data_IF_971266058979
#
_entry.id   IF_971266058979
#
_cell.length_a   1.000
_cell.length_b   1.000
_cell.length_c   1.000
_cell.angle_alpha   90.00
_cell.angle_beta   90.00
_cell.angle_gamma   90.00
#
_symmetry.space_group_name_H-M   'P 1'
#
loop_
_entity.id
_entity.type
_entity.pdbx_description
1 polymer ?
#
# COMPACT_ATOMS: atom_id res chain seq x y z
N UNK A 1 -19.61 17.19 63.67
CA UNK A 1 -19.56 17.81 62.20
C UNK A 1 -19.27 16.32 61.16
N UNK A 2 -20.00 16.24 60.45
CA UNK A 2 -19.89 14.72 59.55
C UNK A 2 -19.90 15.45 57.98
N UNK A 3 -18.45 14.56 57.55
CA UNK A 3 -18.14 14.81 56.19
C UNK A 3 -18.88 14.20 55.15
N UNK A 4 -19.74 14.53 54.57
CA UNK A 4 -20.11 13.80 53.19
C UNK A 4 -19.07 13.63 52.19
N UNK A 5 -18.61 12.44 52.29
CA UNK A 5 -17.88 11.98 50.60
C UNK A 5 -18.43 11.55 49.42
N UNK A 6 -18.18 12.83 48.87
CA UNK A 6 -18.32 13.04 47.47
C UNK A 6 -18.36 12.27 46.75
N UNK A 7 -19.02 11.15 45.79
CA UNK A 7 -18.49 10.21 45.06
C UNK A 7 -17.95 10.77 43.78
N UNK A 8 -16.76 10.08 43.42
CA UNK A 8 -15.67 10.73 42.08
C UNK A 8 -16.26 9.98 41.03
N UNK A 9 -17.58 10.18 40.35
CA UNK A 9 -18.35 9.60 39.05
C UNK A 9 -17.42 9.53 38.40
N UNK A 10 -16.68 8.95 37.78
CA UNK A 10 -15.37 8.51 36.51
C UNK A 10 -16.75 8.41 35.48
N UNK A 11 -16.86 9.81 34.80
CA UNK A 11 -16.51 9.91 33.33
C UNK A 11 -16.21 9.51 32.56
N UNK A 12 -16.10 8.05 32.25
CA UNK A 12 -15.74 7.88 31.26
C UNK A 12 -16.10 8.53 29.77
N UNK A 13 -15.14 9.60 29.60
CA UNK A 13 -15.51 10.39 28.01
C UNK A 13 -15.20 9.08 27.20
N UNK A 14 -16.66 9.06 26.38
CA UNK A 14 -16.48 7.97 25.47
C UNK A 14 -15.70 9.11 24.30
N UNK A 15 -14.82 8.51 23.97
CA UNK A 15 -13.64 9.03 22.80
C UNK A 15 -14.49 8.58 21.80
N UNK A 16 -15.50 9.17 20.76
CA UNK A 16 -16.34 8.89 19.57
C UNK A 16 -15.04 9.59 19.17
N UNK A 17 -14.02 8.53 18.54
CA UNK A 17 -13.55 8.88 17.15
C UNK A 17 -13.96 8.83 15.80
N UNK A 18 -14.85 9.53 15.52
CA UNK A 18 -14.89 10.72 14.65
C UNK A 18 -13.77 10.35 13.34
N UNK A 19 -13.29 9.27 13.21
CA UNK A 19 -11.98 9.46 12.21
C UNK A 19 -12.69 9.65 10.88
N UNK A 20 -11.78 9.78 9.80
CA UNK A 20 -12.34 10.35 8.52
C UNK A 20 -13.36 9.06 8.00
N UNK A 21 -14.72 9.62 8.06
CA UNK A 21 -15.78 8.79 6.81
C UNK A 21 -15.24 7.24 6.78
N UNK A 22 -16.82 6.38 7.40
CA UNK A 22 -16.73 5.22 7.45
C UNK A 22 -16.63 4.66 6.06
N UNK A 23 -16.08 4.38 5.50
CA UNK A 23 -16.64 3.70 3.75
C UNK A 23 -17.66 2.64 4.23
N UNK A 24 -19.35 2.89 3.43
CA UNK A 24 -20.66 2.40 3.49
C UNK A 24 -20.18 0.47 3.20
N UNK A 25 -18.71 0.06 2.68
CA UNK A 25 -18.66 -0.95 2.05
C UNK A 25 -18.38 -2.22 3.06
N UNK A 26 -19.29 -2.43 4.70
CA UNK A 26 -19.06 -2.98 5.37
C UNK A 26 -18.24 -4.64 4.87
N UNK A 27 -17.28 -5.14 5.02
CA UNK A 27 -16.64 -6.29 4.54
C UNK A 27 -16.26 -6.82 3.73
N UNK A 28 -16.42 -5.84 2.61
CA UNK A 28 -15.90 -6.50 0.91
C UNK A 28 -14.57 -5.95 0.74
N UNK A 29 -13.39 -6.80 0.57
CA UNK A 29 -11.92 -6.61 0.39
C UNK A 29 -11.90 -6.02 -1.15
N UNK A 30 -12.64 -6.45 -1.71
CA UNK A 30 -12.14 -6.38 -3.40
C UNK A 30 -12.71 -5.21 -3.36
N UNK A 31 -13.99 -4.65 -2.80
CA UNK A 31 -14.74 -3.25 -3.20
C UNK A 31 -13.64 -1.84 -2.41
N UNK A 32 -13.34 -2.42 -1.41
CA UNK A 32 -12.12 -1.79 -0.67
C UNK A 32 -10.85 -1.52 -1.84
N UNK A 33 -10.35 -2.19 -1.95
CA UNK A 33 -9.18 -2.26 -2.83
C UNK A 33 -9.70 -1.37 -4.27
N UNK A 34 -10.93 -1.69 -4.56
CA UNK A 34 -11.44 -0.78 -5.49
C UNK A 34 -11.18 0.47 -5.46
N UNK A 35 -11.47 1.35 -4.13
CA UNK A 35 -12.53 2.71 -3.69
C UNK A 35 -11.15 3.24 -3.13
N UNK A 36 -10.11 2.35 -3.04
CA UNK A 36 -8.36 2.91 -2.43
C UNK A 36 -7.80 3.10 -4.13
N UNK A 37 -8.08 2.00 -5.13
CA UNK A 37 -7.43 2.87 -5.77
C UNK A 37 -8.07 4.02 -6.26
N UNK A 38 -9.29 4.07 -6.70
CA UNK A 38 -10.05 5.34 -6.80
C UNK A 38 -9.15 6.66 -6.13
N UNK A 39 -9.41 6.60 -4.60
CA UNK A 39 -8.74 7.27 -3.74
C UNK A 39 -6.84 7.96 -4.46
N UNK A 40 -6.32 7.15 -4.58
CA UNK A 40 -5.02 6.89 -5.03
C UNK A 40 -5.19 7.83 -6.57
N UNK A 41 -5.84 7.15 -7.66
CA UNK A 41 -5.87 7.80 -8.32
C UNK A 41 -6.25 9.39 -8.57
N UNK A 42 -7.34 9.93 -7.95
CA UNK A 42 -7.70 11.28 -7.65
C UNK A 42 -6.12 11.90 -6.96
N UNK A 43 -5.23 11.44 -6.27
CA UNK A 43 -4.15 12.07 -5.67
C UNK A 43 -3.27 12.36 -6.62
N UNK A 44 -2.92 11.44 -7.17
CA UNK A 44 -2.19 11.36 -8.43
C UNK A 44 -2.58 12.36 -9.31
N UNK A 45 -3.59 11.72 -9.71
CA UNK A 45 -4.17 13.01 -10.92
C UNK A 45 -3.74 14.42 -10.49
N UNK A 46 -4.02 14.55 -9.75
CA UNK A 46 -3.93 16.27 -8.84
C UNK A 46 -3.04 16.49 -9.35
N UNK A 47 -1.71 16.08 -9.08
CA UNK A 47 -0.54 16.31 -9.21
C UNK A 47 -0.05 16.07 -10.73
N UNK A 48 -0.52 15.90 -11.36
CA UNK A 48 -0.68 16.00 -13.16
C UNK A 48 -1.53 16.55 -13.58
N UNK A 49 -2.37 17.71 -12.92
CA UNK A 49 -3.73 18.36 -13.31
C UNK A 49 -3.00 18.92 -14.95
N UNK A 50 -2.36 19.26 -15.59
CA UNK A 50 -2.13 19.93 -16.37
C UNK A 50 -2.56 18.85 -17.68
N UNK A 51 -2.13 17.44 -17.35
CA UNK A 51 -2.33 16.87 -18.48
C UNK A 51 -3.62 16.00 -18.59
N UNK A 52 -4.85 16.30 -17.65
CA UNK A 52 -6.10 15.85 -17.66
C UNK A 52 -6.91 16.57 -18.57
N UNK A 53 -7.92 15.64 -19.25
CA UNK A 53 -8.53 16.10 -19.95
C UNK A 53 -10.44 15.63 -19.45
N UNK A 54 -10.30 16.11 -18.51
CA UNK A 54 -11.52 16.01 -17.51
C UNK A 54 -11.11 16.98 -16.53
N UNK A 55 -12.37 17.33 -15.39
CA UNK A 55 -12.38 17.95 -14.34
C UNK A 55 -12.11 16.96 -13.01
N UNK A 56 -10.94 16.91 -12.57
CA UNK A 56 -10.80 16.28 -11.31
C UNK A 56 -11.76 16.80 -10.32
N UNK A 57 -12.32 17.23 -9.87
CA UNK A 57 -13.05 17.48 -9.26
C UNK A 57 -14.04 17.21 -8.98
N UNK A 58 -14.89 16.92 -10.49
CA UNK A 58 -16.03 16.28 -10.59
C UNK A 58 -15.45 14.64 -10.44
N UNK A 59 -14.32 14.01 -10.84
CA UNK A 59 -13.77 12.52 -10.49
C UNK A 59 -13.75 12.57 -9.00
N UNK A 60 -13.10 13.31 -8.49
CA UNK A 60 -13.53 13.43 -7.07
C UNK A 60 -14.23 13.37 -6.06
N UNK A 61 -15.43 14.08 -6.07
CA UNK A 61 -16.49 13.94 -6.01
C UNK A 61 -17.28 12.50 -6.55
N UNK A 62 -16.83 11.96 -7.47
CA UNK A 62 -17.69 10.71 -7.67
C UNK A 62 -17.06 9.57 -7.33
N UNK A 63 -15.81 9.17 -6.83
CA UNK A 63 -14.98 8.23 -5.94
C UNK A 63 -15.28 8.75 -4.42
N UNK A 64 -15.79 10.08 -4.00
CA UNK A 64 -16.23 10.50 -2.60
C UNK A 64 -17.61 9.75 -2.62
N UNK A 65 -18.70 10.04 -3.40
CA UNK A 65 -20.23 9.33 -3.06
C UNK A 65 -20.87 7.93 -3.96
N UNK A 66 -19.82 7.37 -4.72
CA UNK A 66 -20.17 5.88 -4.94
C UNK A 66 -20.16 5.31 -3.87
N UNK A 67 -21.37 4.02 -4.23
CA UNK A 67 -21.10 3.04 -3.64
C UNK A 67 -20.60 1.59 -4.51
N UNK A 68 -19.39 1.24 -3.82
CA UNK A 68 -18.89 0.17 -4.82
C UNK A 68 -19.28 -1.47 -4.17
N UNK A 69 -19.88 -2.04 -5.03
CA UNK A 69 -19.71 -3.47 -4.49
C UNK A 69 -19.01 -4.89 -5.02
N UNK A 70 -19.14 -5.64 -4.69
CA UNK A 70 -18.26 -6.94 -5.40
C UNK A 70 -19.20 -7.98 -5.88
N UNK A 71 -19.13 -8.88 -6.85
CA UNK A 71 -19.95 -10.25 -6.85
C UNK A 71 -19.06 -11.37 -7.70
N UNK A 72 -19.64 -12.40 -6.97
CA UNK A 72 -19.63 -13.65 -8.17
C UNK A 72 -20.25 -14.28 -8.99
N UNK A 73 -21.03 -13.16 -8.85
CA UNK A 73 -22.59 -13.22 -10.14
C UNK A 73 -21.64 -13.03 -11.28
N UNK A 74 -22.13 -13.46 -12.53
CA UNK A 74 -21.50 -12.92 -13.82
C UNK A 74 -22.21 -11.72 -14.24
N UNK A 75 -21.80 -10.53 -14.24
CA UNK A 75 -22.17 -9.41 -14.72
C UNK A 75 -21.90 -9.18 -16.25
N UNK A 76 -23.53 -9.01 -17.04
CA UNK A 76 -23.61 -8.72 -18.40
C UNK A 76 -24.70 -7.43 -18.25
N UNK A 77 -24.20 -6.59 -19.50
CA UNK A 77 -24.57 -5.75 -19.87
C UNK A 77 -25.01 -5.51 -21.60
N UNK A 78 -25.75 -5.28 -22.16
CA UNK A 78 -26.02 -5.60 -23.16
C UNK A 78 -26.09 -6.67 -24.07
N UNK A 79 -25.79 -7.81 -23.00
CA UNK A 79 -25.66 -9.85 -23.49
C UNK A 79 -24.70 -9.57 -23.10
N UNK A 80 -23.60 -8.63 -23.11
CA UNK A 80 -21.98 -8.76 -22.90
C UNK A 80 -21.57 -8.85 -21.76
N UNK A 81 -20.81 -10.24 -21.62
CA UNK A 81 -20.10 -9.84 -20.19
C UNK A 81 -18.83 -8.75 -20.02
N UNK A 82 -19.23 -8.28 -18.61
CA UNK A 82 -18.42 -7.00 -18.11
C UNK A 82 -17.71 -7.54 -16.64
N UNK A 83 -16.78 -6.60 -16.43
CA UNK A 83 -15.68 -7.20 -15.19
C UNK A 83 -16.16 -6.30 -14.62
N UNK A 84 -17.10 -4.89 -14.80
CA UNK A 84 -17.58 -4.11 -13.94
C UNK A 84 -18.55 -3.47 -14.64
N UNK A 85 -19.67 -3.22 -13.61
CA UNK A 85 -21.18 -2.70 -14.57
C UNK A 85 -20.85 -0.99 -13.51
N UNK A 86 -20.78 0.19 -13.77
CA UNK A 86 -21.41 1.30 -13.27
C UNK A 86 -23.17 1.76 -13.30
N UNK A 87 -24.00 2.50 -12.52
CA UNK A 87 -25.05 2.66 -12.37
C UNK A 87 -24.78 4.42 -11.74
N UNK A 88 -24.82 5.27 -12.80
CA UNK A 88 -24.36 6.96 -12.79
C UNK A 88 -25.47 7.43 -11.84
N UNK A 89 -26.75 7.12 -11.55
CA UNK A 89 -27.90 7.71 -11.46
C UNK A 89 -28.12 7.23 -10.03
N UNK A 90 -27.46 5.77 -9.92
CA UNK A 90 -27.74 5.25 -8.14
C UNK A 90 -26.55 5.60 -7.71
N UNK A 91 -25.67 6.30 -8.52
CA UNK A 91 -24.13 6.29 -7.80
C UNK A 91 -23.32 4.98 -7.38
N UNK A 92 -23.36 4.13 -7.99
CA UNK A 92 -23.30 2.56 -7.76
C UNK A 92 -22.13 1.77 -8.76
N UNK A 93 -21.72 1.11 -8.38
CA UNK A 93 -20.36 0.70 -9.28
C UNK A 93 -20.65 -1.07 -8.92
N UNK A 94 -20.97 -2.05 -9.56
CA UNK A 94 -20.65 -3.25 -9.19
C UNK A 94 -19.91 -4.09 -9.91
N UNK A 95 -19.01 -4.71 -9.60
CA UNK A 95 -17.49 -5.65 -10.40
C UNK A 95 -17.55 -7.01 -9.85
N UNK A 96 -17.40 -7.64 -10.50
CA UNK A 96 -16.84 -9.37 -10.68
C UNK A 96 -15.10 -9.65 -9.78
N UNK A 97 -15.70 -10.34 -9.00
CA UNK A 97 -14.63 -10.82 -8.19
C UNK A 97 -13.79 -11.80 -8.26
N UNK A 98 -13.89 -12.62 -9.77
CA UNK A 98 -12.97 -13.40 -10.16
C UNK A 98 -12.16 -13.09 -11.72
N UNK A 99 -12.79 -11.91 -12.05
CA UNK A 99 -12.28 -10.57 -13.17
C UNK A 99 -11.73 -10.10 -12.39
N UNK A 100 -11.83 -9.12 -11.16
CA UNK A 100 -10.77 -8.48 -10.57
C UNK A 100 -9.85 -9.35 -10.30
N UNK A 101 -10.03 -10.17 -9.48
CA UNK A 101 -8.27 -11.27 -9.12
C UNK A 101 -7.76 -11.61 -10.20
N UNK A 102 -8.38 -11.68 -11.41
CA UNK A 102 -7.22 -12.24 -12.71
C UNK A 102 -7.05 -11.09 -13.17
N UNK A 103 -7.07 -9.99 -13.15
CA UNK A 103 -5.89 -8.66 -13.33
C UNK A 103 -4.77 -9.03 -13.14
N UNK A 104 -3.91 -8.91 -11.96
CA UNK A 104 -2.97 -9.11 -11.22
C UNK A 104 -2.08 -8.04 -11.11
N UNK A 105 -1.93 -7.38 -12.30
CA UNK A 105 -1.63 -5.90 -12.10
C UNK A 105 -2.07 -4.63 -11.96
N UNK A 106 -1.46 -4.05 -11.35
CA UNK A 106 -1.91 -2.62 -10.52
C UNK A 106 -2.31 -1.42 -11.91
N UNK A 107 -1.53 -1.58 -12.71
CA UNK A 107 -2.43 -0.77 -13.99
C UNK A 107 -3.26 -1.22 -14.17
N UNK A 108 -3.56 -2.25 -14.51
CA UNK A 108 -5.32 -2.98 -15.23
C UNK A 108 -5.70 -2.67 -14.53
N UNK A 109 -5.76 -2.64 -12.64
CA UNK A 109 -6.71 -2.35 -11.87
C UNK A 109 -7.14 -1.14 -11.99
N UNK A 110 -6.37 -0.34 -12.00
CA UNK A 110 -6.37 1.51 -12.24
C UNK A 110 -6.95 1.85 -13.39
N UNK A 111 -7.12 1.01 -14.15
CA UNK A 111 -7.66 1.56 -15.93
C UNK A 111 -9.44 1.29 -15.37
N UNK A 112 -9.57 -0.10 -15.13
CA UNK A 112 -10.92 -0.48 -15.03
C UNK A 112 -11.53 0.26 -13.89
N UNK A 113 -10.62 0.52 -12.27
CA UNK A 113 -11.58 1.51 -11.83
C UNK A 113 -11.59 3.09 -12.11
N UNK A 114 -10.74 3.52 -12.57
CA UNK A 114 -10.82 5.31 -13.40
C UNK A 114 -12.17 5.16 -14.37
N UNK A 115 -12.39 3.94 -14.97
CA UNK A 115 -12.98 3.71 -16.21
C UNK A 115 -14.61 3.97 -15.47
N UNK A 116 -14.66 3.20 -14.36
CA UNK A 116 -16.26 2.83 -13.89
C UNK A 116 -16.50 4.28 -13.22
N UNK A 117 -15.49 5.05 -12.55
CA UNK A 117 -15.55 6.39 -12.00
C UNK A 117 -15.81 7.46 -12.82
N UNK A 118 -15.00 7.34 -14.20
CA UNK A 118 -15.64 8.53 -15.11
C UNK A 118 -17.07 7.61 -15.66
N UNK A 119 -17.62 6.74 -15.55
CA UNK A 119 -18.49 6.34 -15.93
C UNK A 119 -19.78 7.31 -14.91
N UNK A 120 -19.69 7.12 -13.48
CA UNK A 120 -20.46 8.09 -12.93
C UNK A 120 -20.62 9.82 -12.71
N UNK A 121 -19.02 10.00 -13.11
CA UNK A 121 -18.96 11.31 -13.26
C UNK A 121 -18.94 12.05 -14.52
N UNK A 122 -19.45 11.03 -15.13
CA UNK A 122 -20.25 11.57 -16.86
C UNK A 122 -19.55 11.99 -17.28
N UNK A 123 -18.17 11.60 -17.59
CA UNK A 123 -17.13 11.91 -18.80
C UNK A 123 -16.94 10.29 -19.46
N UNK A 124 -16.91 10.67 -20.69
CA UNK A 124 -17.07 9.82 -22.11
C UNK A 124 -15.72 8.99 -21.79
N UNK A 125 -15.81 7.45 -21.72
CA UNK A 125 -14.68 6.90 -21.79
C UNK A 125 -14.64 5.69 -22.28
N UNK A 126 -15.32 5.86 -23.89
CA UNK A 126 -15.09 5.13 -24.94
C UNK A 126 -14.14 3.98 -24.75
N UNK A 127 -14.65 2.18 -24.40
CA UNK A 127 -13.40 1.24 -24.63
C UNK A 127 -12.72 1.36 -23.86
N UNK A 128 -12.61 2.12 -22.56
CA UNK A 128 -11.48 2.35 -21.98
C UNK A 128 -10.16 3.36 -22.45
N UNK A 129 -10.51 3.81 -23.44
CA UNK A 129 -8.94 4.63 -23.97
C UNK A 129 -8.75 6.07 -23.10
N UNK A 130 -9.65 6.55 -22.67
CA UNK A 130 -9.39 7.92 -22.15
C UNK A 130 -8.49 7.20 -20.60
N UNK A 131 -9.10 6.38 -19.75
CA UNK A 131 -8.70 5.54 -18.90
C UNK A 131 -7.48 5.20 -19.17
N UNK A 132 -7.01 4.32 -19.79
CA UNK A 132 -5.92 3.89 -20.74
C UNK A 132 -4.65 4.66 -20.66
N UNK A 133 -5.32 5.72 -21.37
CA UNK A 133 -3.68 6.69 -21.73
C UNK A 133 -3.53 7.97 -20.60
N UNK A 134 -4.62 8.08 -19.17
CA UNK A 134 -4.42 8.55 -18.49
C UNK A 134 -3.58 7.98 -17.83
N UNK A 135 -3.59 6.60 -17.32
CA UNK A 135 -2.98 6.16 -16.18
C UNK A 135 -1.44 5.91 -17.12
N UNK A 136 -1.55 5.41 -18.27
CA UNK A 136 -0.07 5.73 -19.20
C UNK A 136 0.77 6.79 -18.73
N UNK A 137 -0.24 7.89 -18.95
CA UNK A 137 0.59 9.21 -19.14
C UNK A 137 1.11 9.68 -17.63
N UNK A 138 0.72 9.17 -16.56
CA UNK A 138 0.37 9.40 -15.01
C UNK A 138 1.96 8.59 -14.45
N UNK A 139 1.79 7.37 -15.28
CA UNK A 139 2.68 6.08 -15.09
C UNK A 139 1.89 5.29 -13.83
N UNK A 140 1.10 5.46 -13.18
CA UNK A 140 0.33 5.37 -11.75
C UNK A 140 0.76 3.61 -11.09
N UNK A 141 1.28 2.60 -12.25
CA UNK A 141 1.65 1.19 -11.96
C UNK A 141 2.97 0.91 -11.61
N UNK A 142 4.02 2.34 -11.85
CA UNK A 142 5.36 2.60 -11.44
C UNK A 142 5.60 3.20 -10.20
N UNK A 143 4.63 3.54 -9.68
CA UNK A 143 4.55 3.99 -8.33
C UNK A 143 4.37 2.64 -7.68
N UNK A 144 5.46 1.84 -6.41
CA UNK A 144 4.91 1.02 -5.53
C UNK A 144 3.86 1.55 -4.36
N UNK A 145 3.45 0.41 -3.87
CA UNK A 145 2.42 0.48 -2.74
C UNK A 145 2.48 2.05 -2.14
N UNK A 146 4.04 2.63 -1.58
CA UNK A 146 4.44 3.54 -0.92
C UNK A 146 4.41 4.70 -1.23
N UNK A 147 3.99 4.44 -2.92
CA UNK A 147 4.08 6.12 -3.33
C UNK A 147 5.65 6.42 -4.02
N UNK A 148 6.74 5.27 -4.29
CA UNK A 148 8.01 5.05 -4.37
C UNK A 148 8.46 5.12 -6.28
N UNK A 149 9.16 5.99 -6.64
CA UNK A 149 9.29 5.93 -8.15
C UNK A 149 10.91 6.15 -8.36
N UNK A 150 11.30 4.87 -9.23
CA UNK A 150 12.77 4.52 -9.32
C UNK A 150 12.55 4.96 -10.85
N UNK A 151 13.72 6.53 -11.05
CA UNK A 151 13.82 6.90 -12.23
C UNK A 151 15.32 6.28 -12.87
N UNK A 152 16.18 5.65 -12.36
CA UNK A 152 17.54 5.74 -12.57
C UNK A 152 18.05 4.46 -12.02
N UNK A 153 18.46 3.53 -12.82
CA UNK A 153 19.86 2.70 -11.82
C UNK A 153 21.31 3.06 -12.27
N UNK A 154 21.64 3.15 -11.08
CA UNK A 154 23.06 3.24 -10.51
C UNK A 154 24.04 2.50 -11.07
N UNK A 155 25.24 2.88 -11.40
CA UNK A 155 26.32 2.55 -12.51
C UNK A 155 27.07 1.05 -11.33
N UNK A 156 27.70 0.25 -11.58
CA UNK A 156 28.64 -0.74 -10.99
C UNK A 156 29.22 -0.01 -10.00
N UNK A 157 30.10 1.09 -10.55
CA UNK A 157 30.75 2.10 -10.35
C UNK A 157 30.34 2.96 -9.19
N UNK A 158 29.38 3.49 -9.07
CA UNK A 158 28.75 4.47 -7.88
C UNK A 158 27.94 3.68 -7.19
N UNK A 159 27.32 2.32 -7.21
CA UNK A 159 27.18 0.95 -6.08
C UNK A 159 28.47 0.59 -5.81
N UNK A 160 29.87 0.60 -6.32
CA UNK A 160 31.10 0.06 -5.58
C UNK A 160 31.15 1.17 -4.56
N UNK A 161 31.24 2.53 -4.84
CA UNK A 161 31.86 3.74 -4.15
C UNK A 161 31.01 4.13 -2.93
N UNK A 162 29.45 4.33 -3.01
CA UNK A 162 28.27 4.22 -2.37
C UNK A 162 27.57 3.42 -1.29
N UNK A 163 27.36 2.17 -1.58
CA UNK A 163 27.30 1.00 -1.03
C UNK A 163 28.29 0.85 0.34
N UNK A 164 29.40 1.19 0.38
CA UNK A 164 29.93 0.79 1.71
C UNK A 164 29.27 2.48 3.03
N UNK A 165 29.21 3.30 1.84
CA UNK A 165 28.53 4.49 2.92
C UNK A 165 27.24 4.00 3.09
N UNK A 166 26.85 4.12 2.74
CA UNK A 166 25.19 3.35 2.86
C UNK A 166 24.95 2.08 3.79
N UNK A 167 25.78 1.00 3.58
CA UNK A 167 25.44 0.06 4.99
C UNK A 167 26.47 0.97 6.08
N UNK A 168 27.64 1.80 6.42
CA UNK A 168 28.39 1.80 7.53
C UNK A 168 26.96 3.52 8.15
N UNK A 169 26.36 3.98 7.63
CA UNK A 169 25.29 4.57 8.08
C UNK A 169 24.04 4.18 8.92
N UNK A 170 23.62 2.79 8.15
CA UNK A 170 22.56 1.73 8.59
C UNK A 170 23.52 1.19 9.90
N UNK A 171 24.83 0.68 10.15
CA UNK A 171 25.36 0.38 10.98
C UNK A 171 25.26 1.41 12.16
N UNK A 172 25.37 2.56 11.76
CA UNK A 172 25.60 3.50 13.21
C UNK A 172 24.36 3.99 13.57
N UNK A 173 22.84 3.80 13.03
CA UNK A 173 21.60 3.88 13.56
C UNK A 173 21.10 2.99 13.30
N UNK A 174 21.53 1.40 13.56
CA UNK A 174 20.86 0.19 13.90
C UNK A 174 19.59 0.04 15.37
N UNK A 175 20.64 1.01 16.12
CA UNK A 175 19.97 1.38 17.48
C UNK A 175 18.42 1.65 17.75
N UNK A 176 18.24 2.48 16.33
CA UNK A 176 17.15 3.70 16.37
C UNK A 176 16.02 2.89 15.18
N UNK A 177 16.77 1.63 14.63
CA UNK A 177 15.81 1.79 13.25
C UNK A 177 14.90 0.33 13.38
N UNK A 178 13.46 0.55 12.91
CA UNK A 178 12.61 -0.64 13.00
C UNK A 178 13.89 -1.73 12.15
N UNK A 179 13.59 -2.62 12.90
CA UNK A 179 14.64 -4.27 12.51
C UNK A 179 12.94 -4.23 11.30
N UNK A 180 14.34 -5.61 10.20
CA UNK A 180 13.36 -6.44 9.38
C UNK A 180 12.06 -7.21 9.62
N UNK A 181 12.31 -7.58 11.37
CA UNK A 181 11.30 -8.41 11.63
C UNK A 181 9.98 -7.57 11.86
N UNK A 182 10.30 -6.63 12.38
CA UNK A 182 9.53 -5.06 13.01
C UNK A 182 8.80 -4.73 11.70
N UNK A 183 9.46 -4.44 9.97
CA UNK A 183 8.83 -4.25 8.85
C UNK A 183 8.16 -5.38 8.70
N UNK A 184 8.72 -6.74 8.72
CA UNK A 184 7.59 -8.04 8.46
C UNK A 184 6.34 -8.44 8.90
N UNK A 185 6.46 -7.84 10.37
CA UNK A 185 5.17 -7.82 11.33
C UNK A 185 4.44 -6.65 10.90
N UNK A 186 5.02 -5.34 10.74
CA UNK A 186 4.35 -4.39 10.37
C UNK A 186 3.14 -4.37 8.95
N UNK A 187 4.02 -5.06 7.98
CA UNK A 187 3.30 -5.51 6.82
C UNK A 187 2.38 -6.35 6.94
N UNK A 188 2.57 -7.83 8.01
CA UNK A 188 1.51 -8.37 8.51
C UNK A 188 -0.05 -7.99 8.88
N UNK A 189 0.58 -7.15 9.90
CA UNK A 189 -0.17 -5.74 10.50
C UNK A 189 -1.31 -4.86 9.69
N UNK A 190 -0.53 -5.02 8.73
CA UNK A 190 -1.42 -4.00 7.90
C UNK A 190 -1.82 -5.12 6.74
N UNK A 191 -1.71 -5.86 6.18
CA UNK A 191 -2.22 -6.62 5.54
C UNK A 191 -3.55 -7.60 5.98
N UNK A 192 -3.43 -7.67 7.59
CA UNK A 192 -4.46 -8.38 8.60
C UNK A 192 -5.44 -7.24 8.54
N UNK A 193 -4.87 -5.42 9.08
CA UNK A 193 -5.98 -4.78 9.11
C UNK A 193 -6.40 -4.60 8.02
N UNK A 194 -6.00 -4.63 6.51
CA UNK A 194 -6.49 -4.68 5.40
C UNK A 194 -7.58 -6.25 5.29
N UNK A 195 -6.91 -6.87 5.48
CA UNK A 195 -7.69 -8.45 5.92
C UNK A 195 -8.90 -8.20 6.50
N UNK A 196 -9.23 -7.52 7.40
CA UNK A 196 -10.14 -7.44 8.53
C UNK A 196 -11.62 -7.27 7.87
N UNK A 197 -11.49 -6.89 6.40
CA UNK A 197 -12.54 -6.57 5.14
C UNK A 197 -12.93 -8.10 4.90
N UNK A 198 -11.96 -9.27 4.84
CA UNK A 198 -12.59 -10.24 3.98
C UNK A 198 -13.91 -11.37 4.79
N UNK A 199 -14.42 -10.98 4.53
CA UNK A 199 -15.46 -12.17 4.97
C UNK A 199 -14.80 -13.83 5.34
N UNK A 200 -14.77 -14.43 6.22
CA UNK A 200 -14.31 -15.42 7.31
C UNK A 200 -15.23 -16.67 6.87
N UNK A 201 -16.72 -16.12 6.41
CA UNK A 201 -18.22 -16.98 5.65
C UNK A 201 -19.16 -16.23 5.51
N UNK A 202 -19.86 -16.92 4.41
CA UNK A 202 -21.41 -15.96 4.11
C UNK A 202 -22.24 -16.61 4.75
N UNK A 203 -23.32 -15.79 5.22
CA UNK A 203 -24.76 -15.83 6.02
C UNK A 203 -25.26 -16.63 4.90
N UNK A 204 -26.71 -17.65 4.69
CA UNK A 204 -27.34 -18.02 3.94
C UNK A 204 -28.09 -17.01 3.06
N UNK A 205 -27.75 -15.49 3.27
CA UNK A 205 -28.66 -14.60 2.75
C UNK A 205 -27.53 -13.65 2.39
N UNK A 206 -26.07 -14.35 2.19
CA UNK A 206 -25.42 -13.87 1.24
C UNK A 206 -24.12 -12.73 2.11
N UNK A 207 -24.57 -12.18 3.36
CA UNK A 207 -23.87 -11.29 3.94
C UNK A 207 -22.41 -11.97 4.33
N UNK A 208 -21.66 -10.89 4.15
CA UNK A 208 -20.21 -11.33 4.84
C UNK A 208 -20.13 -11.44 6.50
N UNK A 209 -19.75 -12.51 6.92
CA UNK A 209 -19.51 -12.30 7.96
C UNK A 209 -17.97 -12.40 8.42
N UNK A 210 -17.61 -10.77 9.02
CA UNK A 210 -15.85 -10.90 9.47
C UNK A 210 -15.67 -11.75 10.51
N UNK A 211 -15.16 -12.62 10.84
CA UNK A 211 -14.30 -12.48 12.83
C UNK A 211 -13.56 -11.26 12.41
N UNK A 212 -14.16 -10.39 13.48
CA UNK A 212 -13.75 -9.50 14.24
C UNK A 212 -12.72 -9.94 15.21
N UNK A 213 -13.18 -10.94 16.09
CA UNK A 213 -12.93 -11.65 17.12
C UNK A 213 -11.29 -12.27 16.75
N UNK A 214 -11.44 -13.03 15.74
CA UNK A 214 -10.09 -13.62 15.63
C UNK A 214 -9.02 -12.53 14.42
N UNK A 215 -9.66 -11.43 13.94
CA UNK A 215 -8.51 -10.54 13.98
C UNK A 215 -8.53 -9.80 14.35
N UNK A 216 -8.97 -9.20 15.50
CA UNK A 216 -8.23 -8.55 17.33
C UNK A 216 -7.08 -9.85 17.84
N UNK A 217 -7.76 -10.77 17.83
CA UNK A 217 -6.46 -11.70 18.23
C UNK A 217 -4.98 -11.87 17.55
N UNK A 218 -5.48 -11.92 16.59
CA UNK A 218 -4.01 -12.31 15.15
C UNK A 218 -2.93 -10.36 15.16
N UNK A 219 -4.12 -9.88 15.57
CA UNK A 219 -3.41 -8.58 15.44
C UNK A 219 -2.67 -8.21 17.05
N UNK A 220 -3.26 -8.58 17.89
CA UNK A 220 -2.61 -8.78 19.50
C UNK A 220 -1.89 -9.64 19.59
N UNK A 221 -1.41 -10.59 18.42
CA UNK A 221 -0.38 -11.57 18.81
C UNK A 221 0.75 -10.63 17.90
N UNK A 222 0.71 -10.38 16.93
CA UNK A 222 1.88 -9.54 16.27
C UNK A 222 2.06 -8.42 17.28
N UNK A 223 1.20 -7.59 17.97
CA UNK A 223 2.01 -6.69 18.58
C UNK A 223 2.63 -7.29 20.03
N UNK A 224 1.92 -8.58 20.52
CA UNK A 224 2.90 -9.27 21.79
C UNK A 224 4.25 -9.25 20.87
N UNK A 225 4.29 -10.18 19.66
CA UNK A 225 5.89 -10.41 19.11
C UNK A 225 6.47 -9.45 19.19
N UNK A 226 5.82 -8.20 18.07
CA UNK A 226 6.96 -6.93 18.43
C UNK A 226 7.30 -6.09 19.46
N UNK A 227 6.83 -6.67 20.96
CA UNK A 227 7.79 -6.59 22.29
C UNK A 227 7.91 -7.31 22.37
N UNK A 228 8.25 -8.43 21.99
CA UNK A 228 8.82 -9.22 22.76
C UNK A 228 10.68 -9.36 22.29
N UNK A 229 10.22 -8.89 20.85
CA UNK A 229 11.54 -8.26 20.42
C UNK A 229 12.27 -7.72 21.18
N UNK A 230 13.53 -8.12 21.40
CA UNK A 230 14.67 -7.31 22.29
C UNK A 230 15.42 -6.14 21.47
N UNK A 231 16.11 -5.28 21.82
CA UNK A 231 16.55 -4.10 20.96
C UNK A 231 18.06 -4.92 20.62
N UNK A 232 18.73 -6.25 21.44
CA UNK A 232 20.01 -6.86 21.03
C UNK A 232 19.39 -7.91 19.52
N UNK A 233 17.90 -8.45 19.45
CA UNK A 233 17.29 -9.25 18.63
C UNK A 233 17.17 -8.06 17.38
N UNK A 234 16.87 -6.52 17.48
CA UNK A 234 16.69 -5.75 16.21
C UNK A 234 18.37 -5.60 15.85
N UNK A 235 19.11 -5.57 16.55
CA UNK A 235 20.55 -4.74 15.79
C UNK A 235 21.01 -6.26 15.26
N UNK A 236 21.02 -7.65 15.42
CA UNK A 236 20.95 -8.53 14.43
C UNK A 236 20.76 -8.60 13.66
N UNK A 237 19.17 -8.84 13.61
CA UNK A 237 18.62 -8.77 12.58
C UNK A 237 18.76 -7.68 11.25
N UNK A 238 18.90 -6.73 11.69
CA UNK A 238 19.22 -5.72 10.96
C UNK A 238 20.94 -6.03 10.45
N UNK A 239 21.97 -6.33 11.25
CA UNK A 239 23.34 -6.50 10.96
C UNK A 239 23.39 -7.78 10.00
N UNK A 240 22.59 -8.62 9.84
CA UNK A 240 22.57 -9.94 8.98
C UNK A 240 22.17 -9.20 7.68
N UNK A 241 21.12 -8.13 7.41
CA UNK A 241 20.84 -7.80 6.04
C UNK A 241 22.02 -6.78 6.36
N UNK A 242 23.01 -5.77 6.56
CA UNK A 242 23.90 -5.41 6.31
C UNK A 242 25.08 -6.31 6.04
N UNK A 243 25.37 -7.62 6.90
CA UNK A 243 26.19 -8.47 6.48
C UNK A 243 26.15 -9.12 4.83
N UNK A 244 25.18 -9.64 4.75
CA UNK A 244 24.22 -9.71 3.53
C UNK A 244 25.13 -9.26 2.49
N UNK A 245 24.70 -7.94 2.39
CA UNK A 245 25.13 -6.79 1.33
C UNK A 245 26.19 -6.55 1.25
N UNK A 246 27.50 -6.99 2.54
CA UNK A 246 28.87 -7.49 2.09
C UNK A 246 29.24 -7.96 1.72
N UNK A 247 28.66 -8.98 1.54
CA UNK A 247 29.19 -10.35 1.33
C UNK A 247 28.57 -10.12 -0.39
N UNK A 248 27.86 -10.26 -0.69
CA UNK A 248 27.14 -10.17 -2.16
C UNK A 248 27.74 -8.92 -2.73
N UNK A 249 28.38 -7.70 -2.75
CA UNK A 249 28.40 -6.67 -3.51
C UNK A 249 28.11 -6.95 -4.63
N UNK A 250 28.75 -7.95 -5.70
CA UNK A 250 28.37 -7.96 -7.31
C UNK A 250 27.03 -8.68 -7.04
N UNK A 251 26.17 -8.88 -6.52
CA UNK A 251 25.03 -9.18 -7.00
C UNK A 251 23.59 -8.06 -6.70
N UNK A 252 24.16 -7.16 -5.84
CA UNK A 252 23.69 -5.36 -5.60
C UNK A 252 22.91 -5.13 -6.66
N UNK A 253 22.08 -4.75 -6.85
CA UNK A 253 21.42 -3.49 -7.35
C UNK A 253 20.78 -2.18 -7.11
N UNK A 254 21.28 -0.97 -7.42
CA UNK A 254 20.57 -0.16 -6.93
C UNK A 254 19.84 0.87 -7.76
N UNK A 255 18.97 1.53 -7.53
CA UNK A 255 18.04 2.46 -8.25
C UNK A 255 17.84 4.00 -7.50
N UNK A 256 17.93 4.64 -7.96
CA UNK A 256 17.81 6.38 -7.46
C UNK A 256 15.99 6.40 -7.99
N UNK A 257 15.38 7.36 -6.71
CA UNK A 257 14.25 7.65 -7.18
C UNK A 257 13.90 8.91 -6.23
N UNK A 258 12.26 8.65 -6.18
CA UNK A 258 11.99 10.06 -5.00
C UNK A 258 10.98 8.90 -4.41
N UNK A 259 10.74 9.99 -3.08
CA UNK A 259 10.04 8.65 -2.03
C UNK A 259 8.25 8.74 -2.46
N UNK A 260 7.94 9.97 -3.40
CA UNK A 260 6.46 10.15 -3.26
C UNK A 260 6.74 10.44 -5.35
N UNK A 261 5.71 10.77 -5.60
CA UNK A 261 5.20 10.86 -6.98
C UNK A 261 5.46 12.48 -7.01
N UNK A 262 5.16 13.41 -5.77
CA UNK A 262 5.43 14.73 -5.44
C UNK A 262 7.16 14.71 -5.73
N UNK A 263 7.87 14.32 -6.09
CA UNK A 263 9.11 14.42 -5.76
C UNK A 263 9.79 14.99 -4.78
N UNK A 264 9.15 15.17 -3.52
CA UNK A 264 9.74 15.96 -2.68
C UNK A 264 10.75 15.42 -1.56
N UNK A 265 10.93 14.07 -1.82
CA UNK A 265 12.37 13.49 -1.38
C UNK A 265 12.75 12.56 -2.34
N UNK A 266 14.56 12.64 -2.23
CA UNK A 266 15.50 11.42 -3.29
C UNK A 266 15.60 10.37 -2.05
N UNK A 267 15.45 9.51 -3.04
CA UNK A 267 15.55 8.22 -2.23
C UNK A 267 16.56 7.23 -3.19
N UNK A 268 17.55 6.15 -2.58
CA UNK A 268 18.22 4.91 -2.82
C UNK A 268 17.71 3.49 -2.51
N UNK A 269 16.87 2.91 -3.22
CA UNK A 269 16.84 1.58 -2.89
C UNK A 269 17.81 0.60 -3.77
N UNK A 270 18.68 -0.30 -2.50
CA UNK A 270 19.20 -1.04 -3.21
C UNK A 270 18.80 -2.18 -2.96
N UNK A 271 18.92 -3.15 -3.40
CA UNK A 271 18.68 -4.50 -3.18
C UNK A 271 19.74 -5.79 -3.50
N UNK A 272 19.89 -6.86 -2.45
CA UNK A 272 20.49 -8.26 -2.46
C UNK A 272 19.57 -9.36 -3.08
N UNK A 273 19.52 -9.53 -3.87
CA UNK A 273 18.83 -11.08 -4.53
C UNK A 273 19.61 -12.37 -4.54
N UNK A 274 19.51 -13.18 -3.46
CA UNK A 274 20.31 -14.41 -3.42
C UNK A 274 19.38 -15.16 -3.61
N UNK A 275 19.41 -16.37 -5.29
CA UNK A 275 18.56 -17.59 -5.56
C UNK A 275 19.73 -18.65 -4.93
N UNK A 276 19.29 -19.50 -4.54
CA UNK A 276 19.91 -20.87 -4.43
C UNK A 276 18.79 -22.21 -4.27
N UNK A 277 18.99 -22.65 -5.05
CA UNK A 277 17.73 -24.53 -4.72
C UNK A 277 16.37 -23.91 -4.84
N UNK A 278 16.21 -23.13 -5.44
CA UNK A 278 14.35 -23.46 -4.95
C UNK A 278 14.32 -22.01 -3.32
N UNK A 279 15.44 -21.43 -2.85
CA UNK A 279 15.25 -20.52 -1.86
C UNK A 279 15.59 -19.02 -2.26
N UNK A 280 14.49 -18.19 -1.98
CA UNK A 280 14.94 -16.77 -2.53
C UNK A 280 14.72 -16.08 -1.22
N UNK A 281 16.01 -15.48 -1.16
CA UNK A 281 16.53 -14.71 0.34
C UNK A 281 16.90 -13.02 -1.02
N UNK A 282 15.70 -12.02 -0.71
CA UNK A 282 15.69 -10.84 -0.68
C UNK A 282 16.16 -9.85 0.21
N UNK A 283 17.08 -8.77 0.23
CA UNK A 283 17.25 -7.70 0.74
C UNK A 283 17.36 -6.97 0.36
N UNK A 284 16.57 -5.96 1.00
CA UNK A 284 16.37 -4.47 0.67
C UNK A 284 16.47 -3.20 1.38
N UNK A 285 17.28 -2.44 1.24
CA UNK A 285 17.78 -1.07 2.11
C UNK A 285 16.92 -0.17 1.20
N UNK A 286 16.62 1.39 2.03
CA UNK A 286 15.46 2.20 0.90
C UNK A 286 16.33 2.99 2.03
N UNK A 287 16.78 4.27 1.47
CA UNK A 287 17.65 5.48 2.27
C UNK A 287 17.03 6.87 1.09
N UNK A 288 17.40 8.27 2.07
CA UNK A 288 17.29 9.14 1.95
C UNK A 288 18.63 9.81 1.60
N UNK A 289 18.64 10.49 0.23
CA UNK A 289 19.97 10.69 -0.06
C UNK A 289 19.43 12.59 -0.78
N UNK A 290 21.46 12.75 -0.65
CA UNK A 290 21.10 14.68 -1.21
C UNK A 290 21.12 14.37 -2.56
N UNK A 291 20.34 14.94 -3.19
CA UNK A 291 20.42 15.42 -4.65
C UNK A 291 21.14 15.18 -5.23
N UNK A 292 22.51 16.14 -5.19
CA UNK A 292 23.54 16.22 -5.79
C UNK A 292 24.65 14.99 -5.48
N UNK A 293 24.56 15.19 -4.35
CA UNK A 293 26.13 14.23 -3.53
C UNK A 293 25.77 12.28 -3.81
N UNK A 294 24.49 12.42 -3.96
CA UNK A 294 23.74 10.87 -3.52
C UNK A 294 24.22 10.40 -2.14
N UNK A 295 24.98 11.37 -1.23
CA UNK A 295 25.43 10.92 0.46
C UNK A 295 23.69 10.66 1.30
N UNK A 296 23.99 9.65 1.89
CA UNK A 296 22.70 9.04 2.92
C UNK A 296 22.29 10.73 3.54
N UNK A 297 21.18 10.40 3.85
CA UNK A 297 20.24 12.25 4.57
C UNK A 297 19.75 10.87 6.01
N UNK A 298 19.08 9.87 5.33
CA UNK A 298 18.46 9.21 6.53
C UNK A 298 18.23 7.49 5.90
N UNK A 299 18.03 6.87 6.79
CA UNK A 299 17.18 5.02 6.59
C UNK A 299 15.81 5.00 6.75
N UNK A 300 15.28 4.53 5.64
CA UNK A 300 13.94 5.00 5.95
C UNK A 300 13.29 3.18 5.88
N UNK A 301 14.32 2.05 5.12
CA UNK A 301 13.42 0.98 5.66
C UNK A 301 15.28 -0.04 5.30
N UNK A 302 15.61 -0.89 6.31
CA UNK A 302 16.21 -2.33 6.36
C UNK A 302 14.74 -3.13 6.29
N UNK A 303 15.12 -4.46 5.35
CA UNK A 303 14.22 -5.30 4.99
C UNK A 303 15.13 -6.72 4.40
N UNK A 304 14.67 -7.79 4.85
CA UNK A 304 14.84 -8.84 4.49
C UNK A 304 13.33 -9.66 3.81
N UNK A 305 13.54 -10.68 2.72
CA UNK A 305 12.53 -11.78 2.41
C UNK A 305 12.85 -12.86 2.22
N UNK A 306 12.59 -13.62 2.89
CA UNK A 306 12.98 -15.01 2.57
C UNK A 306 11.56 -16.12 2.19
N UNK A 307 12.00 -16.47 0.82
CA UNK A 307 10.80 -17.21 0.74
C UNK A 307 11.45 -18.65 0.40
N UNK A 308 10.16 -19.62 0.65
CA UNK A 308 11.11 -21.61 0.46
C UNK A 308 10.25 -22.11 -0.58
#
# INVERSE_FOLDING_TARGET
MKYVAIGLLLLASQVSFAGPRVVKNGGDMDAIEFVGIGQQLVKTLGEHRGLLKFDLNTLAKAVDETRVESTTKKLTLDGMDKDAINTPSAKRIVFNRIAWAGKGDLDKKAILVLHEYFGIAGVADQKYDLSTSTIEKVGFGKVNYRGEIFDRKLSKEEVSKLLPIYLNMITSQVSRLPSPQDNRLLKLVKATAMGFTRPVSYDREGSAIVDVQETISILENYTKELKETTAADRQQSTMDVVNGFRSSTAKVSCELGYKSVTRDERIVRCVDNQSSDGYMDERTIILSVDEKTLEPMGVLLVDSFQAD
#
